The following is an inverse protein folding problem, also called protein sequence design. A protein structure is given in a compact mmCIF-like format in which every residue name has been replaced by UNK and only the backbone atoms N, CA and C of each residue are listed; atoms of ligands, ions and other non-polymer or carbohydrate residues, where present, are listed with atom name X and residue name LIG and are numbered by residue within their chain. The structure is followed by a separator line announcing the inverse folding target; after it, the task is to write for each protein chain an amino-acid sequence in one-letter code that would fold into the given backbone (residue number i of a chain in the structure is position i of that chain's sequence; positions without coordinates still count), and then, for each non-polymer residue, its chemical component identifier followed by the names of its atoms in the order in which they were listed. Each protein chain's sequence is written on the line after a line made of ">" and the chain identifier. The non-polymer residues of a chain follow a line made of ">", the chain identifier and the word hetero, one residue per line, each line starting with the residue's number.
data_IF_157204224427
#
_entry.id   IF_157204224427
#
_cell.length_a   1.000
_cell.length_b   1.000
_cell.length_c   1.000
_cell.angle_alpha   90.00
_cell.angle_beta   90.00
_cell.angle_gamma   90.00
#
_symmetry.space_group_name_H-M   'P 1'
#
loop_
_entity.id
_entity.type
_entity.pdbx_description
1 polymer ?
#
# COMPACT_ATOMS: atom_id res chain seq x y z
N UNK A 1 10.52 18.23 6.22
CA UNK A 1 10.98 16.67 6.51
C UNK A 1 10.12 16.37 8.00
N UNK A 2 10.45 16.73 9.37
CA UNK A 2 10.06 16.47 10.57
C UNK A 2 8.57 16.64 10.34
N UNK A 3 7.93 18.15 9.63
CA UNK A 3 6.53 18.41 10.00
C UNK A 3 5.51 17.61 8.97
N UNK A 4 6.22 16.78 7.87
CA UNK A 4 5.84 15.57 6.60
C UNK A 4 5.80 14.74 7.45
N UNK A 5 6.54 14.08 8.77
CA UNK A 5 6.31 13.03 9.49
C UNK A 5 5.37 13.34 10.34
N UNK A 6 5.15 14.32 10.94
CA UNK A 6 4.16 14.29 12.18
C UNK A 6 2.64 14.27 11.29
N UNK A 7 2.45 14.85 9.92
CA UNK A 7 1.59 14.94 8.94
C UNK A 7 0.83 13.16 8.99
N UNK A 8 1.88 12.58 8.28
CA UNK A 8 1.91 11.15 7.77
C UNK A 8 1.28 10.33 9.41
N UNK A 9 1.95 10.88 10.53
CA UNK A 9 1.35 10.18 11.96
C UNK A 9 0.36 10.34 12.29
N UNK A 10 -0.18 11.42 11.92
CA UNK A 10 -1.66 11.62 12.03
C UNK A 10 -2.70 11.65 10.81
N UNK A 11 -2.09 10.54 9.98
CA UNK A 11 -3.06 10.74 8.73
C UNK A 11 -3.72 12.28 8.34
N UNK A 12 -2.99 13.18 8.68
CA UNK A 12 -3.54 13.93 8.15
C UNK A 12 -2.74 14.97 6.81
N UNK A 13 -3.45 13.90 5.91
CA UNK A 13 -3.36 14.11 4.25
C UNK A 13 -3.39 15.20 3.50
N UNK A 14 -3.93 16.36 3.84
CA UNK A 14 -4.50 17.63 3.99
C UNK A 14 -3.66 18.68 4.27
N UNK A 15 -2.60 18.26 5.34
CA UNK A 15 -1.62 19.47 5.55
C UNK A 15 -0.41 18.64 4.96
N UNK A 16 -0.40 17.56 4.76
CA UNK A 16 0.78 17.28 3.74
C UNK A 16 0.69 17.16 2.39
N UNK A 17 -0.34 17.70 1.99
CA UNK A 17 -0.77 17.69 0.51
C UNK A 17 -0.25 19.51 -0.03
N UNK A 18 -0.82 20.30 1.03
CA UNK A 18 -0.22 21.36 1.08
C UNK A 18 1.46 21.86 1.26
N UNK A 19 2.03 21.23 2.07
CA UNK A 19 3.22 21.06 2.40
C UNK A 19 4.03 20.53 1.58
N UNK A 20 3.53 19.51 0.42
CA UNK A 20 4.10 19.29 -0.86
C UNK A 20 3.86 20.17 -1.76
N UNK A 21 2.81 20.38 -1.81
CA UNK A 21 3.00 21.86 -2.80
C UNK A 21 3.76 22.78 -2.96
N UNK A 22 3.78 23.59 -1.50
CA UNK A 22 4.55 24.59 -1.36
C UNK A 22 5.91 24.36 -1.33
N UNK A 23 6.42 23.40 -0.98
CA UNK A 23 8.12 22.43 -0.82
C UNK A 23 8.52 21.32 -1.67
N UNK A 24 7.79 21.47 -3.09
CA UNK A 24 7.72 20.75 -4.38
C UNK A 24 8.73 20.32 -4.69
N UNK A 25 9.46 21.70 -4.67
CA UNK A 25 11.39 21.71 -5.27
C UNK A 25 12.47 21.19 -4.27
N UNK A 26 12.17 20.42 -3.19
CA UNK A 26 12.72 20.21 -1.76
C UNK A 26 12.47 18.74 -1.15
N UNK A 27 10.80 18.76 -1.55
CA UNK A 27 10.26 17.28 -1.02
C UNK A 27 10.19 16.46 -2.30
N UNK A 28 11.14 15.37 -2.38
CA UNK A 28 10.89 14.64 -3.72
C UNK A 28 9.78 13.84 -3.30
N UNK A 29 9.40 13.17 -3.91
CA UNK A 29 8.38 11.82 -4.42
C UNK A 29 8.70 10.96 -3.60
N UNK A 30 9.60 10.33 -3.81
CA UNK A 30 10.11 9.61 -3.17
C UNK A 30 11.07 9.02 -1.72
N UNK A 31 10.84 9.83 -1.13
CA UNK A 31 11.09 10.61 0.02
C UNK A 31 9.77 10.96 0.89
N UNK A 32 8.50 11.30 0.58
CA UNK A 32 7.15 11.31 0.25
C UNK A 32 7.07 9.92 1.06
N UNK A 33 6.82 9.32 -0.13
CA UNK A 33 6.40 7.62 0.12
C UNK A 33 6.79 7.21 0.98
N UNK A 34 8.67 6.95 0.95
CA UNK A 34 9.28 6.81 2.61
C UNK A 34 8.75 7.24 3.58
N UNK A 35 8.69 8.17 3.66
CA UNK A 35 7.25 8.67 4.99
C UNK A 35 6.58 8.34 5.12
N UNK A 36 5.25 8.15 3.98
CA UNK A 36 3.83 7.57 4.36
C UNK A 36 4.38 5.70 4.69
N UNK A 37 5.28 5.21 3.98
CA UNK A 37 5.80 3.88 4.00
C UNK A 37 6.30 3.62 5.71
N UNK A 38 6.91 4.36 6.50
CA UNK A 38 6.72 4.34 7.59
C UNK A 38 6.37 4.75 8.85
N UNK A 39 5.43 5.98 8.39
CA UNK A 39 4.78 6.62 9.39
C UNK A 39 3.64 7.15 9.77
N UNK A 40 2.78 6.53 8.31
CA UNK A 40 1.07 6.27 8.19
C UNK A 40 0.63 5.25 8.97
N UNK A 41 0.11 5.52 10.06
CA UNK A 41 -0.78 4.32 11.00
C UNK A 41 -1.54 3.08 10.02
N UNK A 42 -1.16 1.70 9.65
CA UNK A 42 -1.24 0.88 9.32
C UNK A 42 -2.93 0.51 9.36
N UNK A 43 -3.42 0.82 9.92
CA UNK A 43 -4.85 1.25 10.06
C UNK A 43 -5.53 2.38 9.30
N UNK A 44 -4.96 3.16 8.76
CA UNK A 44 -5.52 4.04 8.03
C UNK A 44 -6.23 3.47 6.72
N UNK A 45 -7.28 3.70 6.15
CA UNK A 45 -8.16 3.34 5.09
C UNK A 45 -7.25 4.26 3.44
N UNK A 46 -6.92 3.17 3.01
CA UNK A 46 -6.87 3.74 1.44
C UNK A 46 -7.51 4.93 1.47
N UNK A 47 -8.88 5.22 1.07
CA UNK A 47 -9.29 6.11 0.54
C UNK A 47 -8.93 7.22 1.69
N UNK A 48 -8.61 7.61 2.52
CA UNK A 48 -7.72 9.03 2.72
C UNK A 48 -6.64 9.10 1.96
N UNK A 49 -5.83 8.74 1.61
CA UNK A 49 -4.34 8.51 0.93
C UNK A 49 -4.39 8.35 -0.19
N UNK A 50 -4.82 8.15 -1.21
CA UNK A 50 -5.40 7.33 -2.27
C UNK A 50 -5.09 8.40 -3.02
N UNK A 51 -5.67 9.40 -2.75
CA UNK A 51 -6.10 10.90 -3.39
C UNK A 51 -4.68 11.51 -3.65
N UNK A 52 -3.83 11.42 -2.05
CA UNK A 52 -2.80 12.43 -2.28
C UNK A 52 -2.20 11.84 -3.36
N UNK A 53 -1.63 10.17 -3.27
CA UNK A 53 -0.89 9.69 -3.95
C UNK A 53 -1.29 9.68 -5.47
N UNK A 54 -2.37 9.66 -6.17
CA UNK A 54 -2.75 10.07 -7.44
C UNK A 54 -2.00 11.62 -8.00
N UNK A 55 -2.56 12.54 -6.61
CA UNK A 55 -1.49 14.05 -7.59
C UNK A 55 -0.51 14.03 -6.96
N UNK A 56 0.20 13.05 -6.46
CA UNK A 56 1.74 13.03 -6.36
C UNK A 56 2.21 12.37 -7.86
N UNK A 57 1.64 11.04 -8.38
CA UNK A 57 1.57 10.75 -9.83
C UNK A 57 1.17 11.90 -10.85
N UNK A 58 0.59 12.56 -10.53
CA UNK A 58 -0.23 13.52 -12.03
C UNK A 58 1.26 14.67 -11.68
N UNK A 59 1.66 14.84 -10.48
CA UNK A 59 2.32 15.82 -10.00
C UNK A 59 1.58 17.30 -9.96
N UNK A 60 0.05 17.20 -9.78
CA UNK A 60 -1.30 18.21 -10.18
C UNK A 60 -1.52 18.85 -8.83
N UNK A 61 -0.09 19.35 -8.09
CA UNK A 61 -0.54 19.88 -6.97
C UNK A 61 -0.92 21.38 -7.13
N UNK A 62 -1.51 21.80 -7.08
CA UNK A 62 -1.86 23.21 -6.76
C UNK A 62 -1.18 24.23 -6.11
N UNK A 63 -0.49 25.09 -6.15
CA UNK A 63 0.08 26.58 -5.47
C UNK A 63 -0.88 26.35 -4.64
N UNK A 64 -0.74 26.07 -3.30
CA UNK A 64 -0.88 26.94 -1.98
C UNK A 64 -0.33 27.85 -1.04
N UNK A 65 -0.95 28.48 -0.76
CA UNK A 65 0.00 29.48 0.34
C UNK A 65 -0.32 28.95 1.73
N UNK A 66 0.77 29.18 2.42
CA UNK A 66 0.99 28.80 3.52
C UNK A 66 0.75 28.76 4.47
N UNK A 67 -0.40 29.73 4.19
CA UNK A 67 -1.62 30.72 5.44
C UNK A 67 -2.70 29.44 6.58
N UNK A 68 -2.32 28.50 5.89
CA UNK A 68 -3.14 27.23 7.28
C UNK A 68 -2.53 26.25 7.48
N UNK A 69 -1.10 26.29 7.34
CA UNK A 69 -0.50 25.05 7.89
C UNK A 69 0.33 25.19 9.29
N UNK A 70 0.09 24.18 9.99
CA UNK A 70 0.10 24.21 11.17
C UNK A 70 1.70 23.71 11.53
N UNK A 71 2.37 25.04 11.90
CA UNK A 71 4.19 24.52 11.84
C UNK A 71 4.09 24.16 13.35
N UNK A 72 3.30 24.25 14.62
CA UNK A 72 3.56 24.33 16.30
C UNK A 72 4.37 23.15 16.18
N UNK A 73 4.33 21.89 15.38
CA UNK A 73 5.17 20.51 16.11
C UNK A 73 7.08 21.11 15.78
N UNK A 74 7.27 21.59 14.91
CA UNK A 74 8.53 22.32 14.75
C UNK A 74 8.84 23.84 15.23
N UNK A 75 8.52 24.22 15.35
CA UNK A 75 8.49 25.56 15.74
C UNK A 75 9.38 25.84 17.03
N UNK A 76 9.78 25.16 18.05
CA UNK A 76 10.21 24.90 19.01
C UNK A 76 11.73 24.34 18.70
N UNK A 77 12.07 23.65 17.46
CA UNK A 77 13.30 22.76 17.24
C UNK A 77 14.30 23.78 16.64
N UNK A 78 15.37 23.63 17.00
CA UNK A 78 16.36 24.68 16.23
C UNK A 78 16.91 23.98 14.99
N UNK A 79 17.90 24.30 14.39
CA UNK A 79 19.06 23.35 12.67
C UNK A 79 18.60 22.39 13.61
N UNK A 80 20.18 22.09 14.06
CA UNK A 80 20.90 21.48 15.05
C UNK A 80 20.20 20.10 15.42
N UNK A 81 19.37 20.69 15.85
CA UNK A 81 18.25 19.48 17.03
C UNK A 81 17.12 19.00 15.93
N UNK A 82 17.15 19.81 15.10
CA UNK A 82 16.05 19.68 13.72
C UNK A 82 16.97 18.09 12.40
N UNK A 83 18.33 18.68 12.78
CA UNK A 83 19.18 17.88 11.90
C UNK A 83 19.02 16.52 12.80
N UNK A 84 19.56 16.60 13.93
CA UNK A 84 19.62 15.23 14.30
C UNK A 84 18.38 14.35 14.75
N UNK A 85 16.94 15.08 14.54
CA UNK A 85 15.75 13.98 14.52
C UNK A 85 15.66 13.20 12.95
N UNK A 86 16.13 14.34 12.23
CA UNK A 86 15.87 14.16 10.58
C UNK A 86 17.00 12.77 10.62
N UNK A 87 17.66 12.98 11.05
CA UNK A 87 19.19 11.52 11.05
C UNK A 87 18.77 10.19 11.69
N UNK A 88 17.50 10.68 12.88
CA UNK A 88 17.10 9.49 13.33
C UNK A 88 15.71 9.06 13.00
N UNK A 89 14.76 9.18 11.75
CA UNK A 89 14.04 8.86 11.44
C UNK A 89 13.57 7.40 10.83
N UNK A 90 14.81 7.14 10.73
CA UNK A 90 15.22 5.45 10.17
C UNK A 90 13.78 5.32 9.14
N UNK A 91 13.64 6.07 7.81
CA UNK A 91 12.82 6.02 7.02
C UNK A 91 13.14 4.83 6.15
N UNK A 92 11.77 3.85 6.42
CA UNK A 92 12.06 2.16 5.62
C UNK A 92 12.75 3.07 3.90
N UNK A 93 13.78 1.89 3.48
CA UNK A 93 13.88 2.15 2.32
C UNK A 93 12.77 1.56 1.43
N UNK A 94 12.64 2.28 -0.10
CA UNK A 94 11.78 1.61 -0.94
C UNK A 94 12.16 0.62 -1.63
N UNK A 95 13.02 -0.71 -0.98
CA UNK A 95 13.66 -1.71 -1.52
C UNK A 95 13.03 -2.96 -1.17
N UNK A 96 12.69 -3.95 -2.35
CA UNK A 96 11.80 -5.44 -1.77
C UNK A 96 13.40 -6.36 -2.13
N UNK A 97 13.71 -7.36 -1.16
CA UNK A 97 14.83 -8.32 -1.17
C UNK A 97 14.42 -8.97 -2.41
N UNK A 98 13.14 -9.68 -3.00
CA UNK A 98 13.16 -10.46 -4.01
C UNK A 98 12.46 -9.11 -5.33
N UNK A 99 13.22 -9.85 -6.22
CA UNK A 99 13.23 -8.89 -7.83
C UNK A 99 11.94 -9.42 -8.43
N UNK A 100 11.08 -9.32 -8.14
CA UNK A 100 9.53 -8.99 -8.57
C UNK A 100 9.91 -7.70 -9.40
N UNK A 101 9.20 -8.63 -11.01
CA UNK A 101 9.21 -7.30 -11.61
C UNK A 101 8.48 -5.53 -11.37
N UNK A 102 7.82 -5.72 -10.39
CA UNK A 102 7.86 -4.92 -9.63
C UNK A 102 8.41 -4.11 -8.70
N UNK A 103 9.19 -4.16 -8.66
CA UNK A 103 10.29 -3.91 -7.19
C UNK A 103 11.28 -3.47 -8.79
N UNK A 104 11.49 -3.46 -10.03
CA UNK A 104 11.95 -2.84 -10.68
C UNK A 104 11.30 -1.22 -11.12
N UNK A 105 10.45 -1.36 -10.37
CA UNK A 105 9.48 -0.21 -11.16
C UNK A 105 9.59 0.94 -10.45
N UNK A 106 8.83 2.30 -10.82
CA UNK A 106 9.03 3.56 -9.93
C UNK A 106 9.07 3.63 -8.81
N UNK A 107 9.33 4.56 -8.10
CA UNK A 107 9.00 4.76 -6.37
C UNK A 107 7.60 4.36 -5.81
N UNK A 108 6.79 4.82 -6.61
CA UNK A 108 5.08 4.84 -6.36
C UNK A 108 4.73 3.04 -6.21
N UNK A 109 5.55 2.27 -7.40
CA UNK A 109 5.23 0.86 -8.15
C UNK A 109 5.46 -0.48 -6.46
N UNK A 110 7.11 0.43 -6.00
CA UNK A 110 7.36 -0.32 -4.94
C UNK A 110 6.92 0.35 -3.68
N UNK A 111 6.58 1.22 -3.94
CA UNK A 111 5.73 2.13 -2.12
C UNK A 111 4.67 1.10 -2.68
N UNK A 112 3.45 1.03 -3.16
CA UNK A 112 1.91 0.32 -3.43
C UNK A 112 2.66 -1.26 -2.91
N UNK A 113 3.76 -1.86 -3.56
CA UNK A 113 3.93 -3.12 -2.81
C UNK A 113 4.54 -3.06 -1.68
N UNK A 114 4.90 -2.60 -1.26
CA UNK A 114 5.23 -2.83 0.40
C UNK A 114 4.35 -2.39 0.78
N UNK A 115 3.62 -1.45 0.89
CA UNK A 115 2.82 -0.90 1.57
C UNK A 115 1.89 -2.05 1.86
N UNK A 116 1.37 -2.67 0.52
CA UNK A 116 -0.10 -4.06 0.67
C UNK A 116 0.31 -5.40 1.03
N UNK A 117 1.82 -5.11 1.40
CA UNK A 117 2.65 -6.32 1.88
C UNK A 117 2.09 -6.11 3.50
N UNK A 118 2.87 -4.71 3.91
CA UNK A 118 2.48 -4.25 5.57
C UNK A 118 0.94 -4.08 5.65
N UNK A 119 0.05 -4.03 5.41
CA UNK A 119 -1.34 -4.10 5.40
C UNK A 119 -1.49 -5.06 5.41
N UNK A 120 -1.69 -6.33 4.39
CA UNK A 120 -2.06 -7.99 4.74
C UNK A 120 -1.23 -8.30 6.27
N UNK A 121 -0.09 -8.16 6.40
CA UNK A 121 0.77 -8.68 7.42
C UNK A 121 0.19 -8.13 9.11
N UNK A 122 -0.19 -7.21 9.17
CA UNK A 122 -0.52 -6.27 10.06
C UNK A 122 -1.74 -6.04 10.40
N UNK A 123 -2.64 -5.62 9.59
CA UNK A 123 -4.23 -5.90 9.62
C UNK A 123 -5.21 -7.35 9.36
N UNK A 124 -4.83 -7.96 8.27
CA UNK A 124 -5.41 -9.15 7.48
C UNK A 124 -6.74 -8.39 6.81
N UNK A 125 -7.05 -6.70 6.88
CA UNK A 125 -7.83 -6.19 6.05
C UNK A 125 -8.11 -6.51 4.28
N UNK A 126 -8.06 -7.67 3.99
CA UNK A 126 -8.08 -7.63 2.81
C UNK A 126 -8.67 -7.23 1.59
N UNK A 127 -9.97 -6.47 1.90
CA UNK A 127 -10.72 -5.20 1.03
C UNK A 127 -9.59 -4.43 0.95
N UNK A 128 -9.23 -3.46 1.63
CA UNK A 128 -8.59 -2.41 1.75
C UNK A 128 -7.64 -2.89 1.01
N UNK A 129 -6.39 -3.84 0.53
CA UNK A 129 -5.54 -4.47 -0.08
C UNK A 129 -5.92 -3.57 -1.21
N UNK A 130 -7.23 -4.17 -2.34
CA UNK A 130 -7.72 -3.78 -3.60
C UNK A 130 -8.04 -2.29 -3.36
N UNK A 131 -8.50 -1.60 -2.48
CA UNK A 131 -9.08 -0.15 -2.79
C UNK A 131 -7.68 0.49 -2.66
N UNK A 132 -6.45 0.35 -2.06
CA UNK A 132 -5.24 0.95 -2.88
C UNK A 132 -5.07 0.44 -3.83
N UNK A 133 -4.61 -0.61 -4.55
CA UNK A 133 -4.10 -1.15 -5.32
C UNK A 133 -4.94 -0.70 -7.13
N UNK A 134 -5.87 -1.01 -7.07
CA UNK A 134 -6.82 -0.95 -8.28
C UNK A 134 -6.47 -0.01 -8.38
N UNK A 135 -6.67 1.59 -8.08
CA UNK A 135 -6.62 2.71 -8.59
C UNK A 135 -5.28 3.26 -9.34
N UNK A 136 -4.30 2.22 -9.13
CA UNK A 136 -3.40 2.54 -9.71
C UNK A 136 -3.29 1.23 -11.09
N UNK A 137 -3.78 0.61 -11.52
CA UNK A 137 -3.61 -0.65 -12.26
C UNK A 137 -3.04 0.39 -13.88
N UNK A 138 -3.48 1.82 -14.25
CA UNK A 138 -2.41 1.91 -14.77
C UNK A 138 -1.29 2.47 -15.32
N UNK A 139 -1.09 2.53 -13.98
CA UNK A 139 -0.05 3.49 -13.79
C UNK A 139 1.59 2.67 -14.00
N UNK A 140 1.69 1.49 -13.61
CA UNK A 140 2.63 0.40 -14.21
C UNK A 140 1.93 -1.14 -14.64
N UNK A 141 2.50 -1.50 -16.18
CA UNK A 141 1.94 -2.72 -16.69
C UNK A 141 2.05 -3.99 -15.50
N UNK A 142 3.57 -3.58 -14.55
CA UNK A 142 3.65 -4.58 -13.84
C UNK A 142 2.49 -4.83 -12.01
N UNK A 143 2.51 -3.71 -11.90
CA UNK A 143 1.43 -3.23 -11.08
C UNK A 143 0.21 -3.90 -11.57
N UNK A 144 -0.62 -3.75 -12.39
CA UNK A 144 -1.47 -4.60 -13.21
C UNK A 144 -1.62 -6.03 -13.17
N UNK A 145 -0.70 -6.55 -13.51
CA UNK A 145 -0.01 -8.23 -13.77
C UNK A 145 -0.66 -8.49 -12.25
N UNK A 146 0.23 -7.96 -11.30
CA UNK A 146 0.39 -8.59 -9.83
C UNK A 146 -0.97 -8.71 -9.42
N UNK A 147 -1.72 -7.82 -9.74
CA UNK A 147 -2.98 -7.14 -8.95
C UNK A 147 -3.91 -8.42 -9.64
N UNK A 148 -3.96 -8.94 -11.13
CA UNK A 148 -5.16 -9.38 -11.62
C UNK A 148 -4.33 -11.11 -11.32
N UNK A 149 -3.22 -11.42 -11.18
CA UNK A 149 -2.14 -12.34 -11.09
C UNK A 149 -2.32 -12.89 -10.07
N UNK A 150 -2.28 -12.01 -8.78
CA UNK A 150 -1.87 -12.43 -7.11
C UNK A 150 -2.68 -11.97 -6.32
N UNK A 151 -2.81 -10.56 -5.99
CA UNK A 151 -3.62 -10.11 -5.65
C UNK A 151 -5.13 -10.20 -5.44
N UNK A 152 -6.15 -10.13 -6.51
CA UNK A 152 -6.95 -9.94 -6.40
C UNK A 152 -7.40 -11.56 -6.23
N UNK A 153 -6.75 -12.80 -6.72
CA UNK A 153 -7.46 -14.22 -6.69
C UNK A 153 -7.29 -13.98 -5.17
N UNK A 154 -6.06 -14.08 -4.64
CA UNK A 154 -5.62 -14.15 -2.96
C UNK A 154 -6.85 -13.29 -2.12
N UNK A 155 -7.34 -12.36 -2.60
CA UNK A 155 -8.19 -11.37 -1.43
C UNK A 155 -9.67 -12.05 -1.82
N UNK A 156 -9.71 -12.57 -3.20
CA UNK A 156 -11.14 -13.12 -3.28
C UNK A 156 -11.05 -14.41 -2.60
N UNK A 157 -10.05 -15.54 -2.36
CA UNK A 157 -9.69 -16.46 -1.68
C UNK A 157 -9.97 -16.14 -0.09
N UNK A 158 -9.38 -15.46 0.32
CA UNK A 158 -9.54 -14.89 1.40
C UNK A 158 -10.87 -14.59 2.12
N UNK A 159 -11.76 -13.49 1.32
CA UNK A 159 -13.07 -13.65 1.42
C UNK A 159 -13.88 -14.58 1.71
N UNK A 160 -13.94 -15.27 1.47
CA UNK A 160 -14.55 -16.84 1.40
C UNK A 160 -14.31 -17.01 2.73
N UNK A 161 -13.26 -16.95 3.51
CA UNK A 161 -12.82 -17.81 4.89
C UNK A 161 -14.20 -16.79 6.00
N UNK A 162 -14.71 -17.32 6.70
CA UNK A 162 -15.31 -16.89 7.67
C UNK A 162 -15.07 -15.93 9.02
N UNK A 163 -15.68 -14.98 9.39
CA UNK A 163 -14.88 -13.70 10.47
C UNK A 163 -14.13 -14.32 11.68
N UNK A 164 -12.82 -14.06 11.87
CA UNK A 164 -12.09 -15.07 12.73
C UNK A 164 -11.37 -16.13 12.13
N UNK A 165 -11.59 -16.48 10.76
CA UNK A 165 -10.43 -17.71 9.85
C UNK A 165 -9.71 -16.81 9.48
N UNK A 166 -8.13 -16.67 9.54
CA UNK A 166 -7.28 -16.38 8.65
C UNK A 166 -7.17 -17.37 7.57
N UNK A 167 -6.59 -16.58 6.08
CA UNK A 167 -6.08 -17.72 5.20
C UNK A 167 -4.54 -18.45 5.87
N UNK A 168 -4.70 -19.56 4.77
CA UNK A 168 -3.82 -20.76 5.29
C UNK A 168 -2.19 -19.76 4.84
N UNK A 169 -2.09 -18.63 4.27
CA UNK A 169 -1.00 -18.16 3.98
C UNK A 169 -1.49 -16.53 4.06
N UNK A 170 -0.10 -15.65 4.00
CA UNK A 170 -0.43 -14.26 3.99
C UNK A 170 -0.01 -14.44 2.61
N UNK A 171 -0.19 -12.93 1.64
CA UNK A 171 0.13 -12.77 0.86
C UNK A 171 1.62 -13.04 0.34
N UNK A 172 2.39 -12.82 0.90
CA UNK A 172 4.25 -12.82 0.52
C UNK A 172 4.39 -14.47 0.65
N UNK A 173 3.70 -15.24 1.59
CA UNK A 173 3.61 -16.77 1.43
C UNK A 173 3.28 -17.31 0.56
N UNK A 174 2.12 -17.10 0.22
CA UNK A 174 1.07 -17.30 -1.41
C UNK A 174 1.96 -17.14 -2.70
N UNK A 175 2.56 -15.80 -2.51
CA UNK A 175 3.53 -15.32 -3.89
C UNK A 175 4.68 -16.42 -4.01
N UNK A 176 5.13 -16.79 -2.93
CA UNK A 176 6.43 -17.85 -2.58
C UNK A 176 6.06 -19.14 -2.76
N UNK A 177 4.55 -19.72 -3.00
CA UNK A 177 4.41 -21.07 -3.11
C UNK A 177 4.71 -21.42 -5.06
N UNK A 178 5.05 -22.41 -4.94
CA UNK A 178 4.96 -23.11 -6.59
C UNK A 178 4.13 -22.89 -6.37
N UNK A 179 3.64 -22.75 -8.32
CA UNK A 179 2.56 -22.27 -9.07
C UNK A 179 1.37 -23.73 -8.80
N UNK A 180 1.69 -24.90 -8.79
CA UNK A 180 0.92 -25.89 -8.47
C UNK A 180 -0.06 -25.69 -7.34
N UNK A 181 0.62 -25.27 -6.03
CA UNK A 181 0.28 -25.27 -4.77
C UNK A 181 -0.62 -23.98 -4.86
N UNK A 182 -0.05 -22.77 -5.71
CA UNK A 182 -0.92 -21.48 -5.44
C UNK A 182 -2.39 -21.87 -6.67
N UNK A 183 -2.42 -22.63 -7.18
CA UNK A 183 -3.72 -23.03 -7.74
C UNK A 183 -4.66 -24.13 -6.81
N UNK A 184 -3.47 -24.70 -6.40
CA UNK A 184 -4.78 -25.75 -5.71
C UNK A 184 -5.09 -24.80 -4.07
N UNK A 185 -4.35 -23.94 -3.40
CA UNK A 185 -4.92 -23.05 -2.80
C UNK A 185 -5.84 -22.45 -3.19
N UNK A 186 -5.69 -21.53 -4.32
CA UNK A 186 -6.86 -21.34 -4.86
C UNK A 186 -8.25 -21.68 -4.79
N UNK A 187 -7.88 -23.01 -5.42
CA UNK A 187 -9.18 -23.94 -5.58
C UNK A 187 -9.84 -24.96 -4.53
N UNK A 188 -9.50 -24.54 -3.39
CA UNK A 188 -9.63 -26.06 -2.48
C UNK A 188 -10.97 -25.10 -1.78
N UNK A 189 -11.63 -26.29 -1.16
CA UNK A 189 -13.10 -25.21 -0.80
C UNK A 189 -12.43 -25.02 0.49
N UNK A 190 -13.05 -23.90 1.45
CA UNK A 190 -12.74 -22.90 2.59
C UNK A 190 -13.83 -23.98 3.50
N UNK A 191 -14.43 -24.52 3.12
CA UNK A 191 -15.21 -25.66 4.41
C UNK A 191 -15.53 -26.72 3.51
N UNK A 192 -14.71 -27.95 3.87
CA UNK A 192 -14.82 -29.46 3.34
C UNK A 192 -16.24 -30.40 3.99
N UNK A 193 -17.35 -29.68 4.17
CA UNK A 193 -18.41 -30.15 5.15
C UNK A 193 -19.55 -29.38 3.91
N UNK A 194 -19.74 -28.72 2.91
CA UNK A 194 -20.97 -28.16 2.03
C UNK A 194 -20.52 -28.82 0.91
N UNK A 195 -21.03 -29.67 0.43
CA UNK A 195 -21.86 -30.63 -0.60
C UNK A 195 -20.94 -30.61 -2.02
N UNK A 196 -21.37 -31.55 -2.61
CA UNK A 196 -20.48 -32.07 -3.54
C UNK A 196 -20.00 -31.37 -5.10
N UNK A 197 -19.10 -30.90 -5.21
CA UNK A 197 -18.49 -29.81 -6.58
C UNK A 197 -19.83 -29.76 -7.68
N UNK A 198 -20.46 -29.15 -7.21
CA UNK A 198 -21.68 -28.57 -8.36
C UNK A 198 -21.17 -27.39 -9.35
N UNK A 199 -20.02 -26.85 -9.32
CA UNK A 199 -19.64 -25.42 -9.77
C UNK A 199 -18.55 -25.15 -10.07
N UNK A 200 -17.11 -26.12 -10.61
CA UNK A 200 -15.84 -25.97 -10.73
C UNK A 200 -15.99 -24.51 -12.12
N UNK A 201 -16.56 -24.40 -12.95
CA UNK A 201 -16.68 -23.34 -13.71
C UNK A 201 -17.27 -21.99 -13.12
N UNK A 202 -17.91 -21.95 -11.47
CA UNK A 202 -18.14 -20.57 -10.80
C UNK A 202 -17.29 -20.58 -10.24
N UNK A 203 -15.92 -21.51 -9.41
CA UNK A 203 -15.20 -21.17 -8.63
C UNK A 203 -14.24 -20.53 -9.99
N UNK A 204 -13.79 -21.37 -10.68
CA UNK A 204 -12.22 -21.06 -11.96
C UNK A 204 -12.99 -19.46 -12.13
N UNK A 205 -14.28 -19.09 -12.35
CA UNK A 205 -14.56 -17.76 -13.19
C UNK A 205 -14.62 -16.80 -11.99
N UNK A 206 -14.75 -17.17 -11.16
CA UNK A 206 -14.93 -16.20 -9.48
C UNK A 206 -13.53 -15.65 -8.94
N UNK A 207 -12.05 -17.07 -9.25
CA UNK A 207 -11.28 -17.00 -8.93
C UNK A 207 -10.13 -16.48 -9.90
N UNK A 208 -9.99 -16.57 -11.54
CA UNK A 208 -9.20 -17.09 -12.00
C UNK A 208 -9.80 -16.32 -13.65
N UNK A 209 -10.82 -15.91 -13.55
CA UNK A 209 -11.53 -15.04 -14.60
C UNK A 209 -11.68 -13.63 -14.17
N UNK A 210 -11.57 -12.64 -15.71
CA UNK A 210 -10.56 -12.35 -16.35
C UNK A 210 -9.37 -11.24 -16.04
#
# INVERSE_FOLDING_TARGET
>A
LLLAVHFAQHADIDSLSILTSIHATIIHDEILLRILLTHLPETERPATYVGFLQKLVDHSFEPCQLTGLDTSPVNSIDDNEAAKRATKLHLLPLVFRNPSDIAQGDALSRFLFLRIHQMNEETGMLAQLLDLLLPFGRHNPGIHKWAMSTVIPYVRKGLQYRTGTSPAYSLIEFEELPDHQAVDFLLCPVDSRAQPRENVDHDLRSIIGP
#
